data_IF_035172814657
#
_entry.id   IF_035172814657
#
_cell.length_a   1.000
_cell.length_b   1.000
_cell.length_c   1.000
_cell.angle_alpha   90.00
_cell.angle_beta   90.00
_cell.angle_gamma   90.00
#
_symmetry.space_group_name_H-M   'P 1'
#
loop_
_entity.id
_entity.type
_entity.pdbx_description
1 polymer ?
#
# COMPACT_ATOMS: atom_id res chain seq x y z
N UNK A 1 46.22 13.21 23.59
CA UNK A 1 45.01 13.19 23.12
C UNK A 1 43.74 13.79 22.04
N UNK A 2 44.66 14.33 21.01
CA UNK A 2 43.93 14.79 19.79
C UNK A 2 43.84 13.56 18.97
N UNK A 3 44.37 12.42 19.05
CA UNK A 3 44.44 11.05 17.95
C UNK A 3 42.93 10.16 18.28
N UNK A 4 43.05 10.46 19.51
CA UNK A 4 42.00 9.77 20.10
C UNK A 4 40.49 9.92 19.62
N UNK A 5 40.43 11.86 19.85
CA UNK A 5 38.84 12.30 19.20
C UNK A 5 38.72 12.09 17.66
N UNK A 6 40.10 12.26 16.88
CA UNK A 6 39.62 11.82 15.67
C UNK A 6 39.17 10.33 14.92
N UNK A 7 39.41 9.87 16.11
CA UNK A 7 39.70 8.01 15.83
C UNK A 7 38.09 7.77 16.37
N UNK A 8 37.53 8.57 17.27
CA UNK A 8 36.08 8.57 17.90
C UNK A 8 35.01 9.12 16.84
N UNK A 9 35.50 10.35 16.00
CA UNK A 9 34.78 11.44 14.80
C UNK A 9 34.78 10.19 13.96
N UNK A 10 35.72 9.45 13.69
CA UNK A 10 35.77 8.58 11.95
C UNK A 10 34.86 7.43 12.36
N UNK A 11 35.22 6.86 13.84
CA UNK A 11 34.12 5.65 13.95
C UNK A 11 32.74 5.83 13.64
N UNK A 12 32.66 7.28 14.00
CA UNK A 12 30.63 8.13 14.35
C UNK A 12 30.28 8.89 12.67
N UNK A 13 31.03 9.01 11.64
CA UNK A 13 31.27 9.29 10.64
C UNK A 13 30.68 7.67 9.81
N UNK A 14 31.12 7.06 9.88
CA UNK A 14 31.47 4.71 9.67
C UNK A 14 29.95 4.74 9.95
N UNK A 15 29.46 4.62 10.88
CA UNK A 15 27.88 4.34 11.52
C UNK A 15 27.51 5.05 10.95
N UNK A 16 27.10 6.07 10.84
CA UNK A 16 26.38 7.13 9.82
C UNK A 16 26.01 7.30 8.86
N UNK A 17 27.54 6.75 7.84
CA UNK A 17 27.25 6.13 6.15
C UNK A 17 26.74 4.57 6.19
N UNK A 18 26.50 3.63 7.13
CA UNK A 18 26.04 2.70 7.18
C UNK A 18 24.43 2.64 7.19
N UNK A 19 23.69 3.49 7.87
CA UNK A 19 22.41 4.01 8.00
C UNK A 19 21.95 4.54 6.65
N UNK A 20 22.78 5.44 5.71
CA UNK A 20 22.12 5.14 4.45
C UNK A 20 22.13 4.28 3.78
N UNK A 21 21.58 3.32 4.32
CA UNK A 21 21.34 2.08 3.16
C UNK A 21 20.41 2.42 2.03
N UNK A 22 20.62 1.59 0.70
CA UNK A 22 19.65 1.67 -0.29
C UNK A 22 18.12 1.10 0.02
N UNK A 23 17.47 2.47 -0.37
CA UNK A 23 15.91 2.23 -0.52
C UNK A 23 15.67 0.26 -0.83
N UNK A 24 14.92 -0.28 -0.46
CA UNK A 24 14.12 -1.31 -0.71
C UNK A 24 13.72 -0.94 -2.18
N UNK A 25 13.56 -2.36 -3.30
CA UNK A 25 12.58 -1.87 -4.07
C UNK A 25 11.05 -1.36 -4.34
N UNK A 26 10.47 -1.72 -3.20
CA UNK A 26 9.47 -1.35 -2.73
C UNK A 26 9.32 -0.15 -2.36
N UNK A 27 9.92 0.27 -1.25
CA UNK A 27 9.84 1.67 -0.66
C UNK A 27 10.33 2.41 -2.07
N UNK A 28 11.12 2.06 -3.02
CA UNK A 28 11.05 2.98 -3.99
C UNK A 28 9.86 3.31 -5.24
N UNK A 29 9.17 2.30 -4.90
CA UNK A 29 7.54 2.22 -5.63
C UNK A 29 7.00 2.78 -4.49
N UNK A 30 6.67 3.07 -3.38
CA UNK A 30 5.92 3.27 -2.14
C UNK A 30 6.14 5.00 -2.37
N UNK A 31 7.18 5.22 -2.56
CA UNK A 31 7.90 7.02 -2.43
C UNK A 31 7.64 7.25 -3.73
N UNK A 32 7.20 6.66 -5.20
CA UNK A 32 7.12 7.02 -6.27
C UNK A 32 5.63 7.66 -6.19
N UNK A 33 5.73 9.28 -7.03
CA UNK A 33 4.28 9.83 -7.97
C UNK A 33 3.47 9.35 -9.42
N UNK A 34 4.86 8.15 -9.69
CA UNK A 34 4.01 7.10 -10.67
C UNK A 34 2.69 6.53 -10.16
N UNK A 35 1.72 6.86 -10.30
CA UNK A 35 0.41 6.23 -9.48
C UNK A 35 0.14 4.88 -10.44
N UNK A 36 0.86 5.04 -11.91
CA UNK A 36 0.13 3.52 -12.59
C UNK A 36 1.13 2.67 -12.56
N UNK A 37 2.26 2.73 -12.28
CA UNK A 37 3.15 1.71 -11.79
C UNK A 37 3.09 0.96 -10.21
N UNK A 38 2.66 2.26 -9.20
CA UNK A 38 2.06 1.95 -8.07
C UNK A 38 1.19 1.12 -7.81
N UNK A 39 0.00 1.34 -8.65
CA UNK A 39 -0.79 0.21 -8.73
C UNK A 39 -0.99 -1.26 -9.52
N UNK A 40 0.41 -1.40 -10.28
CA UNK A 40 0.64 -2.34 -11.34
C UNK A 40 0.89 -3.17 -10.30
N UNK A 41 2.32 -2.43 -9.21
CA UNK A 41 2.94 -3.11 -8.21
C UNK A 41 2.18 -3.47 -7.04
N UNK A 42 0.90 -2.89 -7.01
CA UNK A 42 -0.04 -3.37 -5.56
C UNK A 42 -0.86 -4.63 -5.84
N UNK A 43 -1.59 -4.42 -7.30
CA UNK A 43 -2.22 -5.69 -7.87
C UNK A 43 -0.80 -6.87 -7.80
N UNK A 44 0.70 -6.54 -8.02
CA UNK A 44 1.47 -7.55 -8.29
C UNK A 44 1.40 -8.52 -6.94
N UNK A 45 1.40 -7.57 -5.81
CA UNK A 45 1.92 -7.95 -4.20
C UNK A 45 0.25 -8.47 -3.82
N UNK A 46 -0.55 -8.14 -4.17
CA UNK A 46 -1.71 -9.19 -3.91
C UNK A 46 -1.99 -10.23 -4.61
N UNK A 47 -1.56 -10.26 -6.14
CA UNK A 47 -1.51 -11.74 -6.53
C UNK A 47 -0.52 -12.38 -5.78
N UNK A 48 0.36 -12.10 -5.16
CA UNK A 48 1.76 -12.84 -4.69
C UNK A 48 1.18 -12.88 -3.43
N UNK A 49 0.08 -12.57 -2.62
CA UNK A 49 -1.07 -12.99 -1.04
C UNK A 49 0.34 -12.26 -0.31
N UNK A 50 0.99 -11.12 -0.81
CA UNK A 50 1.81 -9.75 -0.14
C UNK A 50 1.07 -8.83 0.15
N UNK A 51 -0.44 -8.93 1.11
CA UNK A 51 -1.55 -8.36 1.62
C UNK A 51 -1.22 -7.04 2.41
N UNK A 52 -0.02 -7.20 3.61
CA UNK A 52 0.39 -6.49 4.19
C UNK A 52 1.33 -5.23 3.32
N UNK A 53 1.98 -5.27 2.34
CA UNK A 53 2.36 -4.50 1.36
C UNK A 53 1.48 -3.76 0.53
N UNK A 54 0.59 -5.01 -0.42
CA UNK A 54 -0.30 -4.31 -1.18
C UNK A 54 -1.20 -2.90 -0.53
N UNK A 55 -1.95 -3.81 0.96
CA UNK A 55 -2.49 -2.43 1.63
C UNK A 55 -1.93 -1.03 1.39
N UNK A 56 -0.37 -1.10 1.78
CA UNK A 56 0.05 -0.30 2.15
C UNK A 56 0.13 1.37 0.72
N UNK A 57 0.23 0.24 -0.62
CA UNK A 57 -0.15 1.18 -1.57
C UNK A 57 -1.56 1.40 -2.41
N UNK A 58 -2.59 0.33 -1.77
CA UNK A 58 -3.83 0.74 -2.31
C UNK A 58 -4.56 2.07 -1.06
N UNK A 59 -3.84 1.94 -0.15
CA UNK A 59 -4.35 3.00 0.88
C UNK A 59 -3.96 4.22 0.42
N UNK A 60 -2.52 4.63 -0.38
CA UNK A 60 -2.10 5.78 -0.76
C UNK A 60 -2.68 6.05 -2.30
N UNK A 61 -3.37 5.07 -2.79
CA UNK A 61 -4.03 5.49 -4.08
C UNK A 61 -5.17 5.30 -3.77
N UNK A 62 -5.96 5.21 -3.39
CA UNK A 62 -8.06 5.05 -3.24
C UNK A 62 -8.30 6.78 -3.24
N UNK A 63 -7.51 7.47 -2.70
CA UNK A 63 -7.43 8.98 -2.58
C UNK A 63 -7.53 9.14 -4.26
N UNK A 64 -6.06 8.92 -4.73
CA UNK A 64 -5.44 9.53 -6.18
C UNK A 64 -5.96 8.66 -7.29
N UNK A 65 -6.71 8.04 -6.90
CA UNK A 65 -7.59 7.01 -8.21
C UNK A 65 -9.25 7.56 -8.61
N UNK A 66 -9.79 8.50 -7.48
CA UNK A 66 -11.10 8.90 -7.52
C UNK A 66 -11.45 9.45 -8.66
N UNK A 67 -12.16 9.02 -9.46
CA UNK A 67 -12.72 9.79 -11.00
C UNK A 67 -11.93 8.98 -11.96
N UNK A 68 -10.89 8.49 -12.18
CA UNK A 68 -9.94 7.66 -12.64
C UNK A 68 -10.80 6.40 -13.64
N UNK A 69 -10.30 5.97 -14.48
CA UNK A 69 -10.06 4.38 -15.53
C UNK A 69 -9.41 3.87 -13.67
N UNK A 70 -10.32 2.30 -14.00
CA UNK A 70 -9.43 1.66 -12.75
C UNK A 70 -9.98 2.02 -11.46
N UNK A 71 -10.33 3.05 -10.66
CA UNK A 71 -10.82 3.47 -9.54
C UNK A 71 -11.65 2.62 -8.95
N UNK A 72 -12.78 1.54 -9.67
CA UNK A 72 -13.64 0.94 -9.31
C UNK A 72 -12.86 -0.62 -8.93
N UNK A 73 -11.62 -1.09 -10.08
CA UNK A 73 -11.32 -2.72 -9.60
C UNK A 73 -10.03 -2.01 -7.98
N UNK A 74 -9.29 -0.89 -8.58
CA UNK A 74 -8.38 -0.79 -7.40
C UNK A 74 -9.35 -0.77 -6.06
N UNK A 75 -10.51 -0.37 -5.66
CA UNK A 75 -11.17 0.11 -4.24
C UNK A 75 -11.68 -1.34 -3.99
N UNK A 76 -12.12 -2.13 -4.92
CA UNK A 76 -12.77 -3.36 -4.65
C UNK A 76 -11.22 -4.17 -4.62
N UNK A 77 -10.10 -4.48 -5.27
CA UNK A 77 -8.87 -5.18 -4.57
C UNK A 77 -8.14 -4.39 -3.29
N UNK A 78 -8.72 -2.83 -2.62
CA UNK A 78 -7.92 -2.87 -1.69
C UNK A 78 -9.12 -3.41 -0.60
N UNK A 79 -10.59 -3.13 -0.25
CA UNK A 79 -11.60 -4.16 0.49
C UNK A 79 -10.95 -5.34 0.12
N UNK A 80 -10.92 -6.04 -0.41
CA UNK A 80 -10.53 -7.51 -0.64
C UNK A 80 -9.45 -7.72 0.24
N UNK A 81 -8.19 -7.22 0.02
CA UNK A 81 -6.83 -6.74 1.24
C UNK A 81 -6.98 -6.86 2.22
N UNK A 82 -8.15 -5.86 2.93
CA UNK A 82 -8.27 -5.87 4.36
C UNK A 82 -9.22 -6.97 4.41
N UNK A 83 -9.83 -7.45 3.76
CA UNK A 83 -10.64 -9.03 4.26
C UNK A 83 -9.40 -10.19 4.24
N UNK A 84 -8.56 -10.34 3.44
CA UNK A 84 -7.46 -10.83 3.44
C UNK A 84 -6.46 -10.53 4.40
N UNK A 85 -6.36 -9.99 5.04
CA UNK A 85 -5.85 -9.22 6.11
C UNK A 85 -6.09 -9.44 7.69
N UNK A 86 -7.69 -10.26 7.54
CA UNK A 86 -8.78 -10.56 8.72
C UNK A 86 -9.53 -9.28 9.47
N UNK A 87 -8.86 -8.32 8.43
CA UNK A 87 -9.26 -6.77 9.06
C UNK A 87 -11.01 -6.91 8.60
N UNK A 88 -11.77 -7.18 9.23
CA UNK A 88 -12.59 -7.61 9.02
C UNK A 88 -13.69 -6.27 9.17
N UNK A 89 -13.53 -5.20 9.76
CA UNK A 89 -13.88 -3.83 10.31
C UNK A 89 -13.56 -3.38 9.52
N UNK A 90 -12.65 -3.29 8.91
CA UNK A 90 -12.44 -2.06 7.85
C UNK A 90 -12.99 -2.31 6.47
N UNK A 91 -12.63 -3.91 6.53
CA UNK A 91 -12.99 -4.52 4.61
C UNK A 91 -14.75 -4.18 5.08
N UNK A 92 -15.31 -4.70 6.27
CA UNK A 92 -17.02 -4.09 5.74
C UNK A 92 -17.05 -2.89 5.54
N UNK A 93 -16.48 -2.12 6.00
CA UNK A 93 -16.84 -0.71 6.00
C UNK A 93 -16.21 -0.29 4.31
N UNK A 94 -15.05 -0.60 3.91
CA UNK A 94 -14.74 -0.46 2.37
C UNK A 94 -15.54 -1.42 1.45
N UNK A 95 -15.93 -2.74 2.20
CA UNK A 95 -17.01 -3.32 0.66
C UNK A 95 -18.58 -2.12 0.94
N UNK A 96 -19.00 -1.78 2.19
CA UNK A 96 -20.29 -0.62 2.16
C UNK A 96 -20.04 0.51 0.63
N UNK A 97 -18.42 0.89 1.19
CA UNK A 97 -18.29 2.28 0.36
C UNK A 97 -18.11 2.14 -1.18
N UNK A 98 -17.51 0.85 -1.29
CA UNK A 98 -17.39 0.59 -2.80
C UNK A 98 -18.85 -0.09 -2.95
N UNK A 99 -19.92 -0.77 -2.82
CA UNK A 99 -21.43 -0.59 -3.31
C UNK A 99 -22.09 0.02 -3.45
N UNK A 100 -22.60 1.17 -2.63
CA UNK A 100 -22.40 2.34 -2.49
C UNK A 100 -22.04 3.60 -3.53
N UNK A 101 -20.84 3.43 -3.91
CA UNK A 101 -20.38 4.55 -4.91
C UNK A 101 -19.87 3.75 -6.17
N UNK A 102 -20.13 2.38 -6.43
CA UNK A 102 -20.07 1.92 -7.07
C UNK A 102 -21.59 0.69 -8.14
N UNK A 103 -22.61 1.27 -7.82
CA UNK A 103 -24.06 0.31 -6.96
C UNK A 103 -23.94 -0.68 -8.93
N UNK A 104 -23.55 -0.54 -10.19
CA UNK A 104 -23.40 -0.96 -11.20
C UNK A 104 -22.73 -1.87 -11.98
N UNK A 105 -21.34 -1.88 -10.74
CA UNK A 105 -19.78 -2.50 -11.15
C UNK A 105 -20.40 -4.13 -10.80
N UNK A 106 -19.82 -4.74 -11.23
CA UNK A 106 -19.77 -6.21 -11.43
C UNK A 106 -19.61 -6.98 -10.15
N UNK A 107 -18.90 -6.24 -9.55
CA UNK A 107 -18.65 -6.59 -7.85
C UNK A 107 -19.07 -5.86 -6.59
N UNK A 108 -20.46 -5.34 -7.31
CA UNK A 108 -21.25 -4.32 -6.49
C UNK A 108 -22.52 -5.40 -5.48
N UNK A 109 -22.59 -6.31 -5.87
CA UNK A 109 -23.11 -7.83 -5.22
C UNK A 109 -22.14 -8.30 -4.81
N UNK A 110 -21.05 -8.72 -4.56
CA UNK A 110 -20.08 -9.42 -3.61
C UNK A 110 -20.15 -8.10 -2.33
N UNK A 111 -19.40 -7.55 -3.23
CA UNK A 111 -19.03 -6.10 -1.80
C UNK A 111 -20.46 -5.79 -1.24
N UNK A 112 -22.18 -5.57 -1.51
CA UNK A 112 -23.25 -5.82 -0.75
C UNK A 112 -23.09 -6.84 0.51
N UNK A 113 -23.23 -8.49 -0.24
CA UNK A 113 -23.02 -9.16 0.44
C UNK A 113 -21.69 -9.30 1.77
N UNK A 114 -20.62 -8.76 0.79
CA UNK A 114 -19.26 -9.05 2.30
C UNK A 114 -19.86 -7.83 3.42
N UNK A 115 -19.96 -6.70 3.05
CA UNK A 115 -20.27 -5.54 3.80
C UNK A 115 -21.58 -5.92 4.99
N UNK A 116 -22.41 -6.63 4.83
CA UNK A 116 -23.18 -7.25 5.53
C UNK A 116 -22.87 -8.32 6.62
N UNK A 117 -21.80 -9.36 6.62
CA UNK A 117 -21.36 -10.55 7.17
C UNK A 117 -20.16 -9.96 7.82
#
# INVERSE_FOLDING_TARGET
MFKIKHLTLLSFTIIALTLAGCKSQFEKIRLSNDVAKKNQEAMRLYNKKSYNKALILFEDLSQKYRGRDGAQQLNYYYAMTLYKLKDYTTARYQFKVFADTYPTSEYAEECRYMSAY
#
